data_IF_867144171592
#
_entry.id   IF_867144171592
#
_cell.length_a   1.000
_cell.length_b   1.000
_cell.length_c   1.000
_cell.angle_alpha   90.00
_cell.angle_beta   90.00
_cell.angle_gamma   90.00
#
_symmetry.space_group_name_H-M   'P 1'
#
loop_
_entity.id
_entity.type
_entity.pdbx_description
1 polymer ?
#
# COMPACT_ATOMS: atom_id res chain seq x y z
N UNK A 1 9.88 19.72 -8.76
CA UNK A 1 9.60 18.69 -7.55
C UNK A 1 8.82 17.41 -7.93
N UNK A 2 9.26 16.08 -6.77
CA UNK A 2 8.39 14.99 -7.15
C UNK A 2 8.61 14.79 -5.53
N UNK A 3 7.47 14.02 -5.03
CA UNK A 3 6.91 13.50 -3.97
C UNK A 3 6.07 12.17 -4.19
N UNK A 4 6.84 11.54 -3.92
CA UNK A 4 6.12 9.21 -4.09
C UNK A 4 5.78 8.81 -2.51
N UNK A 5 4.79 8.33 -2.72
CA UNK A 5 4.34 7.83 -1.38
C UNK A 5 3.55 6.63 -1.85
N UNK A 6 4.16 5.35 -1.69
CA UNK A 6 3.81 4.14 -2.03
C UNK A 6 2.70 3.36 -0.79
N UNK A 7 1.48 2.91 -0.78
CA UNK A 7 0.28 2.17 -0.16
C UNK A 7 -0.11 0.86 -1.04
N UNK A 8 -0.10 -0.16 -0.48
CA UNK A 8 -0.87 -1.44 -0.83
C UNK A 8 -1.89 -1.73 -0.44
N UNK A 9 -3.10 -2.01 -1.18
CA UNK A 9 -4.12 -2.38 -0.56
C UNK A 9 -4.35 -3.72 -0.96
N UNK A 10 -4.75 -3.99 1.04
CA UNK A 10 -5.02 -6.40 0.59
C UNK A 10 -6.30 -5.85 1.17
N UNK A 11 -7.20 -7.16 0.20
CA UNK A 11 -8.19 -7.32 0.87
C UNK A 11 -8.77 -8.70 0.51
N UNK A 12 -10.14 -9.04 1.04
CA UNK A 12 -10.71 -10.15 0.85
C UNK A 12 -11.76 -10.48 1.90
N UNK A 13 -12.38 -11.55 0.80
CA UNK A 13 -14.40 -11.60 1.88
C UNK A 13 -13.81 -12.60 3.72
N UNK A 14 -12.26 -13.57 3.17
CA UNK A 14 -11.92 -14.15 4.75
C UNK A 14 -10.99 -13.55 5.14
N UNK A 15 -10.15 -12.56 4.18
CA UNK A 15 -8.88 -11.53 4.71
C UNK A 15 -8.91 -11.22 6.33
N UNK A 16 -7.99 -11.53 7.01
CA UNK A 16 -7.32 -11.21 8.40
C UNK A 16 -6.63 -10.21 8.51
N UNK A 17 -6.85 -9.00 8.62
CA UNK A 17 -5.88 -8.02 8.48
C UNK A 17 -4.35 -8.58 10.21
N UNK A 18 -5.69 -9.18 11.25
CA UNK A 18 -5.13 -9.12 12.26
C UNK A 18 -3.87 -10.55 12.52
N UNK A 19 -4.57 -11.11 11.81
CA UNK A 19 -4.11 -12.59 12.00
C UNK A 19 -2.73 -12.46 10.67
N UNK A 20 -2.76 -11.44 9.73
CA UNK A 20 -1.77 -10.76 8.80
C UNK A 20 -0.67 -10.36 9.40
N UNK A 21 -1.04 -9.10 10.42
CA UNK A 21 -0.03 -8.79 11.19
C UNK A 21 0.76 -9.78 12.05
N UNK A 22 -0.08 -10.16 13.11
CA UNK A 22 0.74 -11.45 13.77
C UNK A 22 1.43 -12.45 12.94
N UNK A 23 1.77 -12.77 11.90
CA UNK A 23 2.33 -13.47 11.10
C UNK A 23 3.26 -13.30 10.41
N UNK A 24 2.94 -11.90 10.08
CA UNK A 24 4.28 -11.20 9.04
C UNK A 24 4.98 -10.14 10.30
N UNK A 25 4.56 -9.64 11.31
CA UNK A 25 5.28 -8.41 11.98
C UNK A 25 4.83 -6.79 11.47
N UNK A 26 3.88 -7.13 10.19
CA UNK A 26 3.72 -6.18 9.51
C UNK A 26 3.05 -5.59 10.52
N UNK A 27 2.79 -3.83 10.28
CA UNK A 27 2.25 -2.85 10.78
C UNK A 27 1.08 -2.11 9.41
N UNK A 28 -0.37 -2.43 9.88
CA UNK A 28 -1.10 -1.98 9.12
C UNK A 28 -1.70 -0.27 9.12
N UNK A 29 -1.39 0.90 8.64
CA UNK A 29 -2.15 1.77 9.02
C UNK A 29 -3.52 1.74 9.06
N UNK A 30 -4.38 1.76 8.10
CA UNK A 30 -5.69 1.43 8.34
C UNK A 30 -6.04 -0.26 7.96
N UNK A 31 -7.17 -1.15 8.89
CA UNK A 31 -7.75 -1.67 8.74
C UNK A 31 -9.21 -2.23 9.14
N UNK A 32 -9.58 -3.13 9.02
CA UNK A 32 -11.24 -3.83 9.39
C UNK A 32 -11.04 -5.20 9.05
N UNK A 33 -11.55 -6.12 9.96
CA UNK A 33 -11.67 -7.48 10.51
C UNK A 33 -13.42 -7.78 9.10
N UNK A 34 -13.75 -8.84 8.68
CA UNK A 34 -14.81 -9.38 8.08
C UNK A 34 -15.74 -9.64 9.42
N UNK A 35 -16.82 -8.50 9.43
CA UNK A 35 -18.18 -8.67 10.41
C UNK A 35 -17.63 -7.49 11.46
N UNK A 36 -16.78 -6.62 11.19
CA UNK A 36 -16.69 -5.31 12.42
C UNK A 36 -18.21 -4.68 11.63
N UNK A 37 -18.27 -3.85 12.60
CA UNK A 37 -19.52 -2.57 12.32
C UNK A 37 -18.30 -1.87 12.03
N UNK A 38 -19.31 -1.56 10.36
CA UNK A 38 -18.11 -0.10 9.71
C UNK A 38 -18.73 1.36 10.47
N UNK A 39 -17.83 2.15 10.67
CA UNK A 39 -17.87 3.17 11.41
C UNK A 39 -18.82 4.85 10.04
N UNK A 40 -18.33 4.37 8.78
CA UNK A 40 -18.12 5.42 7.57
C UNK A 40 -18.60 4.79 6.00
N UNK A 41 -18.86 5.27 5.20
CA UNK A 41 -19.19 5.12 3.83
C UNK A 41 -20.25 3.79 3.66
N UNK A 42 -20.17 3.41 3.11
CA UNK A 42 -21.28 2.39 2.62
C UNK A 42 -21.70 1.32 3.53
N UNK A 43 -20.92 0.83 4.73
CA UNK A 43 -21.29 0.10 5.53
C UNK A 43 -21.51 0.89 6.89
N UNK A 44 -21.73 1.91 7.02
CA UNK A 44 -22.03 2.41 8.40
C UNK A 44 -22.63 2.06 9.18
N UNK A 45 -22.74 1.68 9.93
CA UNK A 45 -23.81 1.10 11.03
C UNK A 45 -24.21 -0.64 11.33
N UNK A 46 -23.34 -1.41 9.90
CA UNK A 46 -23.58 -2.79 9.35
C UNK A 46 -22.47 -3.23 9.14
N UNK A 47 -22.24 -4.38 9.76
CA UNK A 47 -21.11 -5.61 9.65
C UNK A 47 -20.53 -5.29 8.39
N UNK A 48 -18.98 -5.44 7.91
CA UNK A 48 -18.18 -4.87 6.71
C UNK A 48 -18.35 -6.28 6.78
N UNK A 49 -18.56 -6.90 4.87
CA UNK A 49 -18.77 -8.30 4.49
C UNK A 49 -17.10 -8.82 4.09
N UNK A 50 -15.66 -8.42 4.53
CA UNK A 50 -14.60 -8.35 4.02
C UNK A 50 -13.52 -7.75 5.29
N UNK A 51 -12.54 -8.54 5.05
CA UNK A 51 -11.08 -7.76 5.59
C UNK A 51 -10.65 -6.98 4.78
N UNK A 52 -9.51 -5.97 5.00
CA UNK A 52 -9.08 -4.77 4.12
C UNK A 52 -7.74 -4.41 5.21
N UNK A 53 -6.68 -4.14 4.82
CA UNK A 53 -5.83 -3.20 5.19
C UNK A 53 -5.21 -2.42 4.07
N UNK A 54 -4.29 -1.45 4.70
CA UNK A 54 -3.32 -1.35 3.48
C UNK A 54 -1.81 -0.50 4.46
N UNK A 55 -0.79 -0.90 3.72
CA UNK A 55 0.35 -1.06 4.07
C UNK A 55 0.31 -0.13 3.57
N UNK A 56 1.62 0.79 4.42
CA UNK A 56 1.81 2.06 3.93
C UNK A 56 3.78 2.22 4.11
N UNK A 57 4.17 2.31 2.64
CA UNK A 57 5.96 2.45 3.18
C UNK A 57 5.94 3.65 4.14
N UNK A 58 6.90 3.68 5.54
CA UNK A 58 7.35 4.68 6.50
C UNK A 58 7.48 5.36 6.49
N UNK A 59 7.98 5.94 5.20
CA UNK A 59 8.39 7.29 4.36
C UNK A 59 8.45 7.41 3.07
N UNK A 60 8.40 8.51 2.72
CA UNK A 60 8.03 8.77 1.33
C UNK A 60 9.58 9.75 0.67
N UNK A 61 9.64 9.88 -0.32
CA UNK A 61 10.44 10.09 -1.20
C UNK A 61 11.70 11.12 -0.88
N UNK A 62 10.67 11.97 0.27
CA UNK A 62 11.73 13.62 0.77
C UNK A 62 12.02 13.30 2.04
N UNK A 63 11.40 11.95 2.74
CA UNK A 63 11.86 12.02 4.53
C UNK A 63 12.94 11.45 4.14
N UNK A 64 13.49 10.11 3.64
CA UNK A 64 14.49 9.66 3.40
C UNK A 64 15.32 9.16 1.85
N UNK A 65 15.51 10.27 1.86
CA UNK A 65 16.09 10.46 0.11
C UNK A 65 17.80 9.63 0.16
N UNK A 66 17.92 8.88 -1.28
CA UNK A 66 18.94 8.37 -1.07
C UNK A 66 19.40 6.27 -0.66
N UNK A 67 18.72 5.90 0.64
CA UNK A 67 18.76 4.98 1.17
C UNK A 67 18.01 3.70 0.40
N UNK A 68 16.50 3.92 0.54
CA UNK A 68 15.53 3.01 -0.17
C UNK A 68 14.09 3.79 -0.94
N UNK A 69 13.76 3.83 -1.58
CA UNK A 69 12.77 4.44 -2.10
C UNK A 69 11.53 4.05 -1.53
N UNK A 70 10.67 4.08 -1.34
CA UNK A 70 8.95 4.15 -0.75
C UNK A 70 8.70 2.64 -1.73
N UNK A 71 8.77 3.07 -3.37
CA UNK A 71 8.25 1.96 -3.67
C UNK A 71 8.91 0.40 -4.18
N UNK A 72 10.22 0.65 -3.61
CA UNK A 72 11.28 -0.30 -3.35
C UNK A 72 11.16 -0.95 -1.93
N UNK A 73 11.22 -0.02 -0.89
CA UNK A 73 10.64 -1.28 0.38
C UNK A 73 9.28 -2.02 0.44
N UNK A 74 8.30 -0.91 -0.24
CA UNK A 74 6.73 -1.71 -0.28
C UNK A 74 6.88 -3.48 -1.26
N UNK A 75 7.79 -3.04 -2.18
CA UNK A 75 7.98 -4.18 -3.10
C UNK A 75 9.00 -5.65 -2.32
N UNK A 76 9.91 -4.66 -1.56
CA UNK A 76 10.44 -5.71 -0.94
C UNK A 76 10.17 -6.91 0.10
N UNK A 77 9.26 -5.80 0.85
CA UNK A 77 8.42 -6.28 1.97
C UNK A 77 7.56 -7.45 1.58
N UNK A 78 6.42 -6.94 0.01
CA UNK A 78 5.54 -7.84 -0.15
C UNK A 78 6.31 -8.81 -0.68
N UNK A 79 7.35 -9.07 -1.44
CA UNK A 79 8.24 -10.15 -2.23
C UNK A 79 8.49 -11.29 -0.81
N UNK A 80 8.28 -11.12 0.97
CA UNK A 80 8.74 -11.60 1.63
C UNK A 80 7.68 -12.74 2.10
N UNK A 81 6.70 -11.53 2.12
CA UNK A 81 5.30 -11.83 2.95
C UNK A 81 3.50 -11.92 2.20
N UNK A 82 4.33 -12.28 0.79
CA UNK A 82 2.68 -12.46 -0.29
C UNK A 82 1.90 -13.77 0.33
N UNK A 83 2.65 -14.75 0.11
CA UNK A 83 2.17 -15.87 0.67
C UNK A 83 1.77 -16.13 1.53
N UNK A 84 2.13 -15.12 2.40
CA UNK A 84 1.44 -15.24 4.03
C UNK A 84 -0.05 -14.46 4.26
N UNK A 85 0.19 -13.39 3.14
CA UNK A 85 -1.26 -12.69 3.38
C UNK A 85 -2.16 -13.31 2.70
N UNK A 86 -1.50 -13.78 1.64
CA UNK A 86 -2.58 -14.90 0.96
C UNK A 86 -3.12 -15.88 1.76
N UNK A 87 -2.17 -16.66 2.76
CA UNK A 87 -2.48 -17.45 3.78
C UNK A 87 -4.09 -17.29 4.18
N UNK A 88 -3.62 -15.81 4.74
CA UNK A 88 -4.56 -15.35 5.62
C UNK A 88 -5.89 -14.34 4.88
N UNK A 89 -6.28 -14.70 4.07
CA UNK A 89 -7.22 -14.70 2.89
C UNK A 89 -7.46 -13.99 2.07
N UNK A 90 -6.33 -13.17 1.92
CA UNK A 90 -6.14 -12.06 1.15
C UNK A 90 -6.37 -12.83 -0.78
N UNK A 91 -7.26 -11.73 -1.05
CA UNK A 91 -7.75 -12.16 -2.45
C UNK A 91 -7.48 -11.19 -3.78
N UNK A 92 -7.01 -9.83 -3.02
CA UNK A 92 -6.64 -9.30 -3.97
C UNK A 92 -5.22 -7.99 -3.07
N UNK A 93 -4.51 -7.55 -3.99
CA UNK A 93 -3.23 -6.85 -2.98
C UNK A 93 -3.26 -6.11 -4.29
N UNK A 94 -3.09 -5.00 -3.92
CA UNK A 94 -2.84 -4.28 -5.18
C UNK A 94 -2.12 -2.87 -4.62
N UNK A 95 -0.78 -2.69 -5.50
CA UNK A 95 0.32 -1.58 -4.99
C UNK A 95 -0.15 -0.24 -5.77
N UNK A 96 -0.46 0.62 -5.06
CA UNK A 96 -0.45 1.97 -5.45
C UNK A 96 0.62 2.95 -5.40
N UNK A 97 1.07 4.08 -6.39
CA UNK A 97 2.03 5.01 -5.91
C UNK A 97 1.22 6.17 -5.99
N UNK A 98 1.48 7.19 -5.40
CA UNK A 98 1.02 8.61 -5.35
C UNK A 98 1.76 9.11 -5.38
N UNK A 99 2.17 10.09 -7.14
CA UNK A 99 3.64 10.71 -7.27
C UNK A 99 2.85 12.14 -6.89
N UNK A 100 3.11 12.93 -6.46
CA UNK A 100 2.76 14.99 -6.71
C UNK A 100 4.04 14.90 -7.07
N UNK A 101 3.79 15.97 -8.39
CA UNK A 101 4.50 16.51 -9.08
C UNK A 101 4.91 17.95 -9.27
N UNK A 102 5.68 18.75 -9.57
CA UNK A 102 5.82 20.28 -9.82
C UNK A 102 6.95 20.03 -11.54
N UNK A 103 6.42 20.61 -12.08
CA UNK A 103 7.08 21.00 -13.89
C UNK A 103 7.29 19.45 -14.15
N UNK A 104 8.62 19.14 -14.34
CA UNK A 104 9.04 17.66 -15.39
C UNK A 104 8.98 16.89 -14.30
N UNK A 105 8.44 15.44 -14.39
CA UNK A 105 8.24 14.30 -13.62
C UNK A 105 8.42 13.25 -14.64
N UNK A 106 9.81 12.60 -14.38
CA UNK A 106 10.67 11.38 -15.06
C UNK A 106 10.34 10.16 -14.15
N UNK A 107 9.89 9.12 -14.07
CA UNK A 107 9.82 8.15 -13.22
C UNK A 107 10.60 7.69 -14.23
N UNK A 108 11.53 6.43 -13.48
CA UNK A 108 12.79 5.37 -13.81
C UNK A 108 12.73 4.71 -12.89
N UNK A 109 12.25 3.40 -13.38
CA UNK A 109 12.43 1.67 -12.20
C UNK A 109 13.53 1.07 -12.96
N UNK A 110 14.55 0.82 -11.98
CA UNK A 110 15.42 -0.21 -12.25
C UNK A 110 15.19 -1.73 -12.49
N UNK A 111 15.59 -2.29 -13.57
CA UNK A 111 15.29 -3.92 -13.98
C UNK A 111 15.29 -5.22 -12.74
N UNK A 112 15.62 -4.85 -11.69
CA UNK A 112 15.56 -5.57 -10.42
C UNK A 112 14.06 -4.94 -9.92
N UNK A 113 13.69 -3.92 -9.72
CA UNK A 113 12.48 -3.53 -9.26
C UNK A 113 11.47 -4.46 -9.80
N UNK A 114 11.36 -3.30 -11.37
CA UNK A 114 10.60 -4.65 -12.34
C UNK A 114 10.55 -6.17 -12.46
N UNK A 115 10.97 -6.75 -12.31
CA UNK A 115 11.39 -7.93 -11.89
C UNK A 115 10.73 -8.58 -10.50
N UNK A 116 10.78 -8.22 -9.78
CA UNK A 116 10.35 -8.43 -8.35
C UNK A 116 9.19 -7.92 -8.59
N UNK A 117 8.48 -7.00 -9.07
CA UNK A 117 7.02 -6.14 -9.18
C UNK A 117 6.48 -7.30 -9.76
N UNK A 118 7.05 -7.83 -10.76
CA UNK A 118 6.49 -8.78 -12.00
C UNK A 118 5.98 -10.07 -11.38
N UNK A 119 7.06 -10.78 -10.21
CA UNK A 119 6.92 -12.13 -9.52
C UNK A 119 5.62 -11.86 -8.48
N UNK A 120 5.24 -10.76 -8.21
CA UNK A 120 4.17 -10.32 -6.73
C UNK A 120 3.07 -11.18 -7.67
N UNK A 121 2.59 -11.05 -8.80
CA UNK A 121 1.64 -11.05 -10.04
C UNK A 121 0.27 -10.49 -8.69
N UNK A 122 0.62 -9.11 -8.81
CA UNK A 122 -0.52 -8.31 -8.18
C UNK A 122 -0.63 -7.32 -9.26
N UNK A 123 -1.68 -6.26 -8.85
CA UNK A 123 -1.99 -5.35 -9.82
C UNK A 123 -1.00 -3.61 -9.18
N UNK A 124 -0.80 -3.40 -10.22
CA UNK A 124 -0.14 -1.73 -9.99
C UNK A 124 -0.59 -1.12 -10.32
N UNK A 125 -0.43 0.19 -10.17
CA UNK A 125 -0.86 1.55 -10.56
C UNK A 125 0.28 2.88 -9.83
N UNK A 126 -0.07 3.44 -10.77
CA UNK A 126 0.29 4.82 -10.76
C UNK A 126 -0.50 6.03 -10.45
N UNK A 127 -0.39 7.10 -9.67
CA UNK A 127 -1.72 8.19 -9.86
C UNK A 127 -0.76 9.08 -9.23
N UNK A 128 -1.65 10.44 -10.72
CA UNK A 128 -0.13 11.46 -10.83
C UNK A 128 -0.78 12.61 -10.70
N UNK A 129 -0.64 13.34 -9.46
CA UNK A 129 -0.96 14.94 -9.22
C UNK A 129 -0.07 15.95 -9.30
N UNK A 130 -0.64 16.87 -9.68
CA UNK A 130 0.20 18.20 -10.07
C UNK A 130 0.04 19.15 -8.68
N UNK A 131 1.01 19.46 -7.61
CA UNK A 131 0.85 20.21 -6.78
C UNK A 131 2.15 20.35 -5.77
N UNK A 132 2.10 20.98 -4.92
CA UNK A 132 2.94 21.61 -3.74
C UNK A 132 3.57 20.46 -2.81
N UNK A 133 4.18 20.84 -1.90
CA UNK A 133 4.14 19.86 -0.75
C UNK A 133 3.43 20.33 0.35
N UNK A 134 3.29 21.75 0.40
CA UNK A 134 2.67 22.32 1.51
C UNK A 134 0.91 22.49 1.47
N UNK A 135 0.40 21.34 0.68
CA UNK A 135 -0.99 21.31 0.54
C UNK A 135 -1.33 19.82 1.36
N UNK A 136 -0.70 19.04 1.96
CA UNK A 136 -0.35 17.85 2.38
C UNK A 136 -0.60 17.65 3.79
N UNK A 137 -0.38 18.92 4.93
CA UNK A 137 -0.49 18.39 6.29
C UNK A 137 -1.65 18.21 7.07
N UNK A 138 -2.88 18.91 6.15
CA UNK A 138 -4.12 18.80 6.89
C UNK A 138 -5.11 17.75 5.77
N UNK A 139 -5.14 16.69 6.98
CA UNK A 139 -5.62 15.58 6.55
C UNK A 139 -6.14 14.14 7.54
#
# INVERSE_FOLDING_TARGET
MVLIRASCWISGETFSPYLAEKKTDLYFARKNEPGEIGNVGRYRGQPIPYGRAVLEAPFNSQTKPGLILPEQWIVDVLSLHIDSLRSCGATSIELDLNVTWQDQCNLAFDASFLQKLAKLSIDFSISCYEGSIDEQEEG
#
